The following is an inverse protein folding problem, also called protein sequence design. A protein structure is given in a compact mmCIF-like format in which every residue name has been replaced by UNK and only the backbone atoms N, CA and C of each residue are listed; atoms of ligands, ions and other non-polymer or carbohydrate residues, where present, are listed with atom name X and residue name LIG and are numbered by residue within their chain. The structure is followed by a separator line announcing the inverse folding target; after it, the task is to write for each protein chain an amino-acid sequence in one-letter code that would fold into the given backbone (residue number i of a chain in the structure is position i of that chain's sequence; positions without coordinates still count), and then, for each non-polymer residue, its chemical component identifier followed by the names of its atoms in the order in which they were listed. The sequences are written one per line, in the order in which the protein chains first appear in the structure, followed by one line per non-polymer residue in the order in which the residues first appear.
data_IF_478973980740
#
_entry.id   IF_478973980740
#
_cell.length_a   1.000
_cell.length_b   1.000
_cell.length_c   1.000
_cell.angle_alpha   90.00
_cell.angle_beta   90.00
_cell.angle_gamma   90.00
#
_symmetry.space_group_name_H-M   'P 1'
#
loop_
_entity.id
_entity.type
_entity.pdbx_description
1 polymer ?
#
# COMPACT_ATOMS: atom_id res chain seq x y z
N UNK A 1 -21.41 -18.36 9.95
CA UNK A 1 -22.22 -18.83 10.94
C UNK A 1 -23.53 -19.67 10.36
N UNK A 2 -23.77 -21.03 11.31
CA UNK A 2 -25.20 -21.26 10.98
C UNK A 2 -26.44 -21.36 11.93
N UNK A 3 -27.11 -20.53 11.77
CA UNK A 3 -27.53 -19.80 12.59
C UNK A 3 -28.83 -20.94 13.06
N UNK A 4 -29.10 -22.01 12.68
CA UNK A 4 -30.07 -23.20 13.28
C UNK A 4 -29.10 -24.07 14.33
N UNK A 5 -27.71 -24.17 14.11
CA UNK A 5 -27.18 -25.08 14.80
C UNK A 5 -25.95 -24.21 15.74
N UNK A 6 -26.26 -22.87 15.07
CA UNK A 6 -25.43 -21.72 16.56
C UNK A 6 -24.01 -21.87 16.48
N UNK A 7 -23.45 -21.89 15.31
CA UNK A 7 -21.82 -22.40 15.19
C UNK A 7 -21.41 -21.95 14.09
N UNK A 8 -20.16 -21.67 14.37
CA UNK A 8 -18.99 -21.02 13.36
C UNK A 8 -18.27 -22.24 12.94
N UNK A 9 -18.64 -22.16 11.25
CA UNK A 9 -17.19 -23.14 11.25
C UNK A 9 -15.80 -22.34 11.13
N UNK A 10 -14.90 -22.57 11.81
CA UNK A 10 -13.42 -22.55 11.53
C UNK A 10 -12.79 -22.91 10.47
N UNK A 11 -12.44 -21.29 10.31
CA UNK A 11 -11.49 -21.47 8.68
C UNK A 11 -10.10 -21.25 8.96
N UNK A 12 -9.01 -21.25 8.35
CA UNK A 12 -7.62 -21.03 8.54
C UNK A 12 -7.34 -18.82 8.68
N UNK A 13 -7.35 -18.93 9.42
CA UNK A 13 -6.91 -17.24 9.47
C UNK A 13 -5.77 -16.46 8.69
N UNK A 14 -6.55 -15.50 7.98
CA UNK A 14 -5.54 -14.93 7.34
C UNK A 14 -5.31 -13.36 7.66
N UNK A 15 -4.28 -12.85 6.94
CA UNK A 15 -4.46 -11.48 7.48
C UNK A 15 -5.34 -10.28 6.63
N UNK A 16 -5.84 -9.71 7.94
CA UNK A 16 -6.57 -8.36 6.97
C UNK A 16 -5.55 -7.16 5.98
N UNK A 17 -4.69 -7.08 6.85
CA UNK A 17 -3.30 -6.37 6.41
C UNK A 17 -2.03 -6.50 6.37
N UNK A 18 -1.54 -6.63 5.16
CA UNK A 18 0.07 -6.70 4.98
C UNK A 18 0.82 -5.90 5.42
N UNK A 19 0.42 -4.52 5.53
CA UNK A 19 1.34 -3.43 6.19
C UNK A 19 2.03 -3.67 7.13
N UNK A 20 3.39 -2.38 7.75
CA UNK A 20 3.77 -2.78 8.87
C UNK A 20 3.30 -2.53 9.98
N UNK A 21 2.09 -1.50 10.11
CA UNK A 21 1.39 -0.48 10.50
C UNK A 21 0.11 -0.54 10.53
N UNK A 22 -0.54 -1.73 11.29
CA UNK A 22 -1.92 -2.12 10.94
C UNK A 22 -2.71 -2.32 12.62
N UNK A 23 -3.11 -1.87 13.15
CA UNK A 23 -4.12 -2.07 14.67
C UNK A 23 -5.95 -1.55 14.64
N UNK A 24 -6.56 -2.23 15.32
CA UNK A 24 -7.68 -2.04 15.75
C UNK A 24 -8.54 -1.23 14.79
N UNK A 25 -8.99 -2.20 13.82
CA UNK A 25 -9.76 -2.01 12.56
C UNK A 25 -11.26 -2.09 12.75
N UNK A 26 -11.63 -0.82 12.49
CA UNK A 26 -13.07 -0.68 12.59
C UNK A 26 -13.89 -0.89 11.54
N UNK A 27 -15.00 -1.45 11.42
CA UNK A 27 -16.03 -1.30 10.29
C UNK A 27 -17.32 -0.25 10.64
N UNK A 28 -17.64 -0.42 9.50
CA UNK A 28 -19.22 0.60 9.63
C UNK A 28 -20.17 0.56 8.34
N UNK A 29 -21.61 0.32 7.81
CA UNK A 29 -22.03 0.00 6.86
C UNK A 29 -23.08 1.51 6.83
N UNK A 30 -22.23 1.78 5.52
CA UNK A 30 -22.74 3.15 4.89
C UNK A 30 -24.58 2.63 4.15
N UNK A 31 -25.05 4.19 4.82
CA UNK A 31 -26.73 4.26 3.69
C UNK A 31 -26.88 3.77 2.36
N UNK A 32 -26.08 3.33 1.60
CA UNK A 32 -25.60 2.51 0.18
C UNK A 32 -25.33 1.31 0.60
N UNK A 33 -25.45 0.90 1.66
CA UNK A 33 -25.29 -0.56 1.93
C UNK A 33 -23.31 -1.10 2.04
N UNK A 34 -22.54 0.29 1.03
CA UNK A 34 -20.99 -0.35 1.54
C UNK A 34 -20.72 -0.75 2.96
N UNK A 35 -19.52 -1.46 3.25
CA UNK A 35 -18.84 -1.34 4.14
C UNK A 35 -17.67 -1.02 4.00
N UNK A 36 -17.78 0.18 5.39
CA UNK A 36 -16.26 0.68 5.44
C UNK A 36 -15.20 0.40 6.37
N UNK A 37 -14.31 0.05 6.00
CA UNK A 37 -12.98 -0.45 7.06
C UNK A 37 -11.87 0.98 7.13
N UNK A 38 -12.00 1.59 8.92
CA UNK A 38 -10.66 2.48 8.94
C UNK A 38 -10.21 1.55 10.24
N UNK A 39 -8.38 1.47 10.03
CA UNK A 39 -7.47 1.00 10.96
C UNK A 39 -6.89 2.00 11.47
N UNK A 40 -5.82 2.38 12.53
CA UNK A 40 -5.06 2.83 13.15
C UNK A 40 -3.56 2.17 12.41
N UNK A 41 -2.95 3.54 11.71
CA UNK A 41 -1.35 2.84 11.57
C UNK A 41 -0.44 3.23 12.70
N UNK A 42 -0.64 2.36 13.40
CA UNK A 42 0.51 2.29 14.72
C UNK A 42 0.15 0.94 15.06
N UNK A 43 1.54 0.24 15.01
CA UNK A 43 1.21 -0.60 16.06
C UNK A 43 1.68 -0.86 17.65
N UNK A 44 1.78 -1.10 18.64
CA UNK A 44 2.50 -1.06 20.21
C UNK A 44 3.94 -0.91 19.94
N UNK A 45 4.63 -1.85 19.16
CA UNK A 45 6.37 -2.28 18.91
C UNK A 45 6.76 -0.56 17.67
N UNK A 46 5.78 0.17 17.09
CA UNK A 46 6.97 1.07 16.22
C UNK A 46 6.28 2.30 16.88
N UNK A 47 6.86 3.18 17.33
CA UNK A 47 6.78 4.44 18.39
C UNK A 47 7.40 5.43 17.00
N UNK A 48 7.01 5.97 16.03
CA UNK A 48 7.94 6.85 14.93
C UNK A 48 7.26 8.21 15.11
N UNK A 49 7.53 8.96 16.09
CA UNK A 49 7.28 10.57 16.53
C UNK A 49 8.47 11.02 15.04
N UNK A 50 8.20 12.33 14.36
CA UNK A 50 8.99 13.36 13.99
C UNK A 50 9.20 14.47 15.45
N UNK A 51 10.28 14.51 15.17
CA UNK A 51 10.48 15.98 16.17
C UNK A 51 9.79 17.28 16.19
N UNK A 52 9.40 17.20 15.23
CA UNK A 52 8.04 18.27 14.64
C UNK A 52 6.70 17.83 14.92
N UNK A 53 6.64 17.06 15.75
CA UNK A 53 4.91 17.30 16.10
C UNK A 53 5.27 16.52 17.24
N UNK A 54 3.60 16.77 17.97
CA UNK A 54 3.12 16.64 18.99
C UNK A 54 2.23 15.42 19.29
N UNK A 55 2.15 15.01 17.92
CA UNK A 55 0.85 13.80 17.98
C UNK A 55 1.76 12.74 17.17
N UNK A 56 1.23 11.21 17.54
CA UNK A 56 1.52 10.25 16.92
C UNK A 56 0.71 9.63 15.94
N UNK A 57 0.74 8.60 15.34
CA UNK A 57 0.03 7.80 14.54
C UNK A 57 -0.84 8.62 13.50
N UNK A 58 -1.22 7.92 12.58
CA UNK A 58 -2.83 8.23 11.70
C UNK A 58 -3.66 7.22 11.38
N UNK A 59 -4.67 7.54 10.84
CA UNK A 59 -5.51 6.27 10.20
C UNK A 59 -5.56 6.00 9.26
N UNK A 60 -5.67 4.50 8.66
CA UNK A 60 -5.54 4.33 7.15
C UNK A 60 -6.52 5.36 6.52
N UNK A 61 -5.83 5.33 4.77
CA UNK A 61 -7.32 5.48 4.21
C UNK A 61 -8.75 4.70 4.69
N UNK A 62 -10.11 5.20 4.42
CA UNK A 62 -10.92 4.26 4.07
C UNK A 62 -11.04 3.64 3.30
N UNK A 63 -11.32 2.26 3.76
CA UNK A 63 -11.45 1.16 2.41
C UNK A 63 -12.65 0.57 2.05
N UNK A 64 -13.54 0.35 1.40
CA UNK A 64 -14.30 -0.26 1.05
C UNK A 64 -14.04 -1.97 1.12
N UNK A 65 -14.82 -2.45 1.97
CA UNK A 65 -14.44 -3.95 1.83
C UNK A 65 -16.08 -4.71 0.92
N UNK A 66 -15.80 -5.54 -0.11
CA UNK A 66 -16.01 -6.21 -0.61
C UNK A 66 -15.69 -8.06 -0.29
N UNK A 67 -16.78 -9.15 -0.22
CA UNK A 67 -16.80 -10.04 -0.02
C UNK A 67 -16.84 -11.47 -1.87
N UNK A 68 -15.57 -11.90 -2.58
CA UNK A 68 -16.10 -12.26 -3.71
C UNK A 68 -15.24 -13.45 -3.49
N UNK A 69 -15.31 -14.70 -3.71
CA UNK A 69 -15.15 -15.76 -3.80
C UNK A 69 -14.59 -16.51 -2.26
N UNK A 70 -15.53 -16.16 -1.45
CA UNK A 70 -15.22 -16.54 0.03
C UNK A 70 -13.88 -15.56 0.05
N UNK A 71 -13.62 -15.01 0.41
CA UNK A 71 -12.38 -13.55 0.28
C UNK A 71 -12.63 -12.65 0.43
N UNK A 72 -12.22 -11.68 1.45
CA UNK A 72 -12.32 -10.38 1.54
C UNK A 72 -11.54 -9.58 0.64
N UNK A 73 -11.88 -8.64 -0.56
CA UNK A 73 -11.52 -7.52 -1.06
C UNK A 73 -11.37 -6.09 -0.58
N UNK A 74 -10.16 -5.33 -0.44
CA UNK A 74 -10.13 -3.96 0.50
C UNK A 74 -9.62 -3.34 -1.31
N UNK A 75 -9.99 -2.44 -1.23
CA UNK A 75 -10.36 -0.82 -1.63
C UNK A 75 -10.12 0.54 -1.39
N UNK A 76 -9.48 1.21 -1.54
CA UNK A 76 -9.77 2.76 -0.96
C UNK A 76 -11.29 2.98 -1.46
N UNK A 77 -12.02 4.20 -0.52
CA UNK A 77 -13.09 4.57 -0.94
C UNK A 77 -13.25 5.38 -2.22
N UNK A 78 -13.93 5.16 -2.98
CA UNK A 78 -14.25 5.42 -4.42
C UNK A 78 -14.15 7.21 -4.33
N UNK A 79 -14.59 7.86 -2.89
CA UNK A 79 -14.72 9.11 -2.80
C UNK A 79 -13.44 9.87 -3.11
N UNK A 80 -12.12 8.68 -2.81
CA UNK A 80 -10.54 9.55 -3.19
C UNK A 80 -10.39 9.75 -4.56
N UNK A 81 -11.48 9.01 -5.43
CA UNK A 81 -10.82 9.66 -6.50
C UNK A 81 -11.45 11.12 -6.91
N UNK A 82 -11.88 11.70 -6.30
CA UNK A 82 -12.49 13.18 -6.42
C UNK A 82 -11.45 14.16 -5.85
N UNK A 83 -10.38 13.68 -5.42
CA UNK A 83 -8.98 14.78 -4.80
C UNK A 83 -7.75 14.21 -5.50
N UNK A 84 -8.38 13.55 -6.77
CA UNK A 84 -7.49 13.11 -7.26
C UNK A 84 -6.46 14.99 -8.47
N UNK A 85 -5.18 15.25 -8.33
CA UNK A 85 -5.15 16.50 -9.11
C UNK A 85 -4.39 16.16 -10.04
N UNK A 86 -3.56 16.73 -10.95
CA UNK A 86 -2.04 16.80 -11.43
C UNK A 86 -1.70 16.04 -12.01
N UNK A 87 -2.69 14.91 -13.00
CA UNK A 87 -2.10 13.31 -13.05
C UNK A 87 -0.47 13.81 -14.32
N UNK A 88 0.19 13.22 -14.01
CA UNK A 88 1.39 12.31 -14.54
C UNK A 88 1.03 10.95 -15.17
N UNK A 89 1.70 10.88 -16.43
CA UNK A 89 1.31 9.64 -17.04
C UNK A 89 2.71 9.23 -18.40
N UNK A 90 2.86 7.97 -18.09
CA UNK A 90 4.26 7.62 -18.77
C UNK A 90 3.37 5.95 -19.51
N UNK A 91 3.59 6.23 -20.91
CA UNK A 91 3.14 5.44 -21.73
C UNK A 91 4.39 4.46 -22.15
N UNK A 92 4.57 3.60 -21.95
CA UNK A 92 5.64 2.75 -22.65
C UNK A 92 6.88 3.01 -22.36
N UNK A 93 7.08 3.41 -20.83
CA UNK A 93 8.48 3.45 -20.40
C UNK A 93 9.30 2.19 -20.61
N UNK A 94 10.18 2.36 -21.34
CA UNK A 94 11.38 1.32 -21.09
C UNK A 94 12.70 1.52 -19.95
N UNK A 95 12.28 0.72 -19.07
CA UNK A 95 13.43 0.73 -17.56
C UNK A 95 14.26 -0.45 -17.87
N UNK A 96 15.63 0.19 -18.07
CA UNK A 96 16.85 -0.33 -17.86
C UNK A 96 17.50 0.08 -16.81
N UNK A 97 17.89 -1.04 -15.92
CA UNK A 97 18.50 -0.25 -15.10
C UNK A 97 17.62 0.57 -13.75
N UNK A 98 17.98 1.69 -13.70
CA UNK A 98 17.27 3.00 -12.14
C UNK A 98 17.42 3.93 -13.29
N UNK A 99 16.13 4.28 -13.27
CA UNK A 99 15.52 5.16 -14.42
C UNK A 99 14.11 6.36 -13.29
N UNK A 100 14.78 7.98 -13.12
CA UNK A 100 13.75 8.31 -12.38
C UNK A 100 12.61 9.24 -13.44
N UNK A 101 11.52 8.80 -12.54
CA UNK A 101 10.33 9.54 -13.43
C UNK A 101 10.25 11.03 -13.11
N UNK A 102 10.63 11.64 -14.24
CA UNK A 102 10.23 13.31 -13.91
C UNK A 102 8.88 13.35 -13.74
N UNK A 103 8.69 14.63 -12.80
CA UNK A 103 7.73 15.28 -12.60
C UNK A 103 6.64 14.18 -11.54
N UNK A 104 6.81 13.11 -11.52
CA UNK A 104 6.15 12.19 -10.16
C UNK A 104 6.85 12.95 -9.19
N UNK A 105 6.10 13.40 -8.07
CA UNK A 105 6.71 14.15 -6.72
C UNK A 105 5.18 14.48 -6.13
N UNK A 106 5.81 14.39 -4.93
CA UNK A 106 4.72 14.95 -4.02
C UNK A 106 4.67 13.99 -2.31
N UNK A 107 3.96 14.87 -1.50
CA UNK A 107 3.65 14.06 -0.03
C UNK A 107 2.51 13.11 -0.13
N UNK A 108 1.61 13.43 -1.28
CA UNK A 108 0.48 12.09 -1.41
C UNK A 108 0.54 11.88 -2.94
N UNK A 109 0.30 11.35 -3.18
CA UNK A 109 -0.06 10.27 -4.43
C UNK A 109 -0.55 9.12 -4.34
N UNK A 110 -1.41 8.76 -5.81
CA UNK A 110 -1.97 8.17 -6.16
C UNK A 110 -1.28 7.17 -7.30
N UNK A 111 -0.33 6.32 -6.89
CA UNK A 111 0.36 5.45 -8.20
C UNK A 111 0.03 4.03 -8.30
N UNK A 112 -0.09 4.00 -9.64
CA UNK A 112 -0.56 2.54 -10.53
C UNK A 112 0.33 2.65 -11.19
N UNK A 113 1.13 1.89 -11.40
CA UNK A 113 2.40 1.23 -12.43
C UNK A 113 1.38 -0.77 -12.91
N UNK A 114 1.65 -0.13 -14.26
CA UNK A 114 1.07 -1.75 -14.79
C UNK A 114 2.49 -1.92 -15.78
N UNK A 115 2.79 -3.41 -15.46
CA UNK A 115 4.43 -4.05 -15.90
C UNK A 115 3.60 -5.22 -16.92
N UNK A 116 3.99 -4.63 -18.69
CA UNK A 116 3.98 -6.04 -18.99
C UNK A 116 4.83 -7.62 -19.00
N UNK A 117 4.97 -8.54 -19.49
CA UNK A 117 5.04 -9.97 -18.72
C UNK A 117 6.84 -9.42 -19.74
N UNK A 118 7.72 -9.17 -19.07
CA UNK A 118 8.87 -8.82 -19.72
C UNK A 118 9.67 -9.45 -19.16
N UNK A 119 11.04 -9.74 -19.47
CA UNK A 119 12.08 -10.29 -19.39
C UNK A 119 12.99 -9.70 -17.99
N UNK A 120 12.55 -9.50 -16.75
CA UNK A 120 12.97 -9.10 -15.78
C UNK A 120 12.88 -9.88 -14.50
N UNK A 121 13.70 -10.02 -13.65
CA UNK A 121 13.45 -10.80 -12.09
C UNK A 121 12.94 -10.42 -11.39
N UNK A 122 13.61 -8.88 -11.11
CA UNK A 122 13.59 -8.08 -9.98
C UNK A 122 12.39 -7.15 -10.59
N UNK A 123 11.88 -6.20 -9.96
CA UNK A 123 11.12 -4.82 -10.46
C UNK A 123 10.93 -4.29 -9.19
N UNK A 124 11.84 -2.96 -9.07
CA UNK A 124 11.53 -2.07 -8.05
C UNK A 124 11.32 -0.99 -8.39
N UNK A 125 10.21 -0.09 -6.72
CA UNK A 125 9.84 1.36 -6.94
C UNK A 125 10.35 1.97 -5.98
N UNK A 126 11.12 2.70 -5.84
CA UNK A 126 11.77 3.49 -4.95
C UNK A 126 11.11 4.79 -4.66
N UNK A 127 10.45 5.32 -3.36
CA UNK A 127 9.96 6.21 -2.88
C UNK A 127 10.54 6.83 -2.09
N UNK A 128 10.33 8.11 -1.56
CA UNK A 128 10.84 9.39 -0.99
C UNK A 128 12.51 8.91 -0.85
N UNK A 129 13.26 9.22 -2.47
CA UNK A 129 14.48 8.54 -2.30
C UNK A 129 15.20 9.72 -2.67
N UNK A 130 15.95 9.78 -1.86
CA UNK A 130 17.90 10.50 -2.13
C UNK A 130 18.96 10.13 -1.38
N UNK A 131 19.81 10.89 -1.63
CA UNK A 131 21.03 10.12 -1.67
C UNK A 131 21.55 9.56 -0.48
N UNK A 132 20.53 9.69 0.71
CA UNK A 132 20.65 8.75 1.88
C UNK A 132 19.57 8.16 2.30
N UNK A 133 18.06 8.83 2.12
CA UNK A 133 17.19 7.91 2.81
C UNK A 133 16.66 7.00 1.38
N UNK A 134 15.73 6.17 1.63
CA UNK A 134 14.55 5.57 0.79
C UNK A 134 13.50 4.84 1.36
N UNK A 135 12.42 4.24 0.48
CA UNK A 135 11.43 3.57 0.70
C UNK A 135 11.17 2.53 -0.34
N UNK A 136 11.37 1.04 -0.33
CA UNK A 136 11.66 0.55 -2.01
C UNK A 136 10.29 -0.27 -1.81
N UNK A 137 9.68 -0.82 -2.58
CA UNK A 137 8.56 -1.97 -3.65
C UNK A 137 9.24 -2.53 -3.82
N UNK A 138 9.93 -3.65 -3.56
CA UNK A 138 10.37 -4.72 -4.93
C UNK A 138 9.63 -6.15 -5.15
N UNK A 139 9.57 -6.22 -6.54
CA UNK A 139 9.24 -7.70 -6.65
C UNK A 139 9.77 -8.52 -6.99
N UNK A 140 10.14 -9.63 -6.95
CA UNK A 140 10.69 -10.65 -7.07
C UNK A 140 10.26 -11.64 -7.63
N UNK A 141 10.17 -11.50 -9.21
CA UNK A 141 9.03 -12.52 -10.48
C UNK A 141 9.35 -13.66 -10.24
N UNK A 142 10.85 -14.80 -9.74
CA UNK A 142 10.84 -15.94 -9.63
C UNK A 142 10.26 -16.51 -8.80
N UNK A 143 10.49 -15.86 -7.45
CA UNK A 143 9.71 -16.15 -5.66
C UNK A 143 7.66 -15.91 -5.91
N UNK A 144 7.59 -15.19 -6.79
CA UNK A 144 6.46 -14.12 -6.45
C UNK A 144 6.15 -13.23 -4.75
N UNK A 145 6.98 -12.43 -4.69
CA UNK A 145 7.25 -11.89 -3.43
C UNK A 145 7.25 -10.45 -3.53
N UNK A 146 6.44 -10.14 -3.26
CA UNK A 146 6.13 -8.83 -2.72
C UNK A 146 7.18 -7.75 -1.80
N UNK A 147 7.92 -7.62 -1.24
CA UNK A 147 8.79 -7.05 -0.45
C UNK A 147 8.54 -5.24 -0.14
N UNK A 148 8.19 -4.99 0.70
CA UNK A 148 8.31 -3.41 1.48
C UNK A 148 9.50 -3.18 2.15
N UNK A 149 10.16 -2.46 2.03
CA UNK A 149 11.86 -2.24 2.91
C UNK A 149 11.54 -0.96 3.06
N UNK A 150 11.44 -0.42 4.44
CA UNK A 150 11.80 0.68 4.90
C UNK A 150 13.01 1.31 5.77
N UNK A 151 14.18 0.24 5.97
CA UNK A 151 15.36 0.43 6.34
C UNK A 151 16.18 1.61 6.18
N UNK A 152 15.76 2.12 5.25
CA UNK A 152 16.08 3.29 5.13
C UNK A 152 15.48 4.78 4.86
N UNK A 153 14.31 4.58 5.51
CA UNK A 153 13.57 5.87 5.39
C UNK A 153 13.64 6.74 6.58
N UNK A 154 14.71 7.16 7.27
CA UNK A 154 15.22 8.03 8.15
C UNK A 154 14.62 7.66 9.84
N UNK A 155 13.73 6.62 9.96
CA UNK A 155 13.22 6.48 10.63
C UNK A 155 14.34 5.73 11.41
N UNK A 156 14.59 5.80 12.91
CA UNK A 156 15.64 5.38 13.92
C UNK A 156 14.96 4.30 14.38
N UNK A 157 15.89 3.03 14.38
CA UNK A 157 15.96 1.64 15.67
C UNK A 157 14.51 1.45 16.06
N UNK A 158 14.83 -0.36 15.92
CA UNK A 158 13.44 -0.73 16.69
C UNK A 158 11.80 -1.36 15.94
N UNK A 159 11.80 -0.52 15.16
CA UNK A 159 10.91 -0.83 14.57
C UNK A 159 11.06 -1.90 13.11
N UNK A 160 9.45 -2.89 12.74
CA UNK A 160 9.76 -3.57 11.61
C UNK A 160 10.08 -2.81 10.20
N UNK A 161 11.29 -2.63 9.70
CA UNK A 161 11.43 -2.28 8.44
C UNK A 161 11.09 -2.89 6.86
N UNK A 162 10.73 -4.33 6.97
CA UNK A 162 11.03 -4.99 6.16
C UNK A 162 9.51 -6.07 6.40
N UNK A 163 8.70 -6.08 5.23
CA UNK A 163 7.42 -6.80 5.46
C UNK A 163 7.94 -7.37 3.72
N UNK A 164 7.35 -9.11 4.04
CA UNK A 164 7.33 -9.95 2.52
C UNK A 164 6.29 -10.59 2.47
N UNK A 165 5.38 -10.14 1.04
CA UNK A 165 4.20 -10.71 1.20
C UNK A 165 4.34 -11.73 -0.08
N UNK A 166 3.92 -12.86 -0.19
CA UNK A 166 3.80 -13.93 -1.32
C UNK A 166 2.46 -13.81 -1.86
N UNK A 167 2.73 -13.36 -3.69
CA UNK A 167 1.82 -13.15 -4.38
C UNK A 167 1.29 -14.14 -5.21
N UNK A 168 0.13 -14.46 -4.94
CA UNK A 168 -0.62 -15.65 -5.79
C UNK A 168 -0.66 -15.65 -7.38
N UNK A 169 0.41 -16.00 -7.70
CA UNK A 169 0.84 -16.86 -9.44
C UNK A 169 -0.15 -16.19 -10.57
N UNK A 170 -1.82 -15.92 -9.81
CA UNK A 170 -3.01 -15.63 -10.60
C UNK A 170 -2.74 -14.08 -10.37
N UNK A 171 -2.23 -13.72 -9.63
CA UNK A 171 -2.63 -12.06 -9.32
C UNK A 171 -1.99 -11.13 -10.74
N UNK A 172 -3.09 -10.55 -11.42
CA UNK A 172 -2.59 -9.51 -11.90
C UNK A 172 -2.63 -7.85 -11.57
N UNK A 173 -1.81 -7.41 -11.66
CA UNK A 173 -1.47 -6.11 -11.65
C UNK A 173 -2.76 -5.13 -11.92
N UNK A 174 -3.80 -4.89 -11.39
CA UNK A 174 -4.86 -4.17 -11.98
C UNK A 174 -4.10 -2.89 -13.31
N UNK A 175 -4.49 -2.72 -14.62
CA UNK A 175 -3.65 -1.74 -15.54
C UNK A 175 -4.52 0.07 -14.65
N UNK A 176 -4.05 0.70 -14.04
CA UNK A 176 -4.56 1.64 -13.99
C UNK A 176 -3.75 2.86 -13.76
N UNK A 177 -3.99 4.35 -14.44
CA UNK A 177 -3.10 5.58 -14.56
C UNK A 177 -2.37 5.69 -13.13
N UNK A 178 -0.97 6.80 -13.13
CA UNK A 178 -0.76 7.18 -12.45
C UNK A 178 -1.21 8.55 -12.53
N UNK A 179 -1.59 9.56 -11.11
CA UNK A 179 -2.01 10.47 -11.21
C UNK A 179 -1.51 11.69 -9.69
N UNK A 180 -0.29 12.53 -10.32
CA UNK A 180 0.85 13.40 -9.47
C UNK A 180 0.67 14.66 -9.20
N UNK A 181 0.61 15.40 -8.08
CA UNK A 181 0.83 16.90 -8.15
C UNK A 181 2.02 17.51 -8.34
N UNK A 182 2.32 18.85 -9.23
CA UNK A 182 3.39 18.63 -9.01
C UNK A 182 3.77 19.64 -7.60
N UNK A 183 5.44 19.30 -7.14
CA UNK A 183 5.44 19.52 -5.84
C UNK A 183 7.27 19.20 -5.52
N UNK A 184 7.73 19.95 -4.81
CA UNK A 184 9.39 20.03 -4.86
C UNK A 184 9.42 18.66 -4.02
N UNK A 185 10.84 18.08 -4.34
CA UNK A 185 11.20 16.88 -3.56
C UNK A 185 10.87 17.16 -2.44
N UNK A 186 9.86 16.22 -1.70
CA UNK A 186 9.43 15.56 -0.27
C UNK A 186 10.88 14.67 0.19
N UNK A 187 11.56 15.37 0.85
CA UNK A 187 12.17 14.50 2.32
C UNK A 187 11.50 14.50 3.33
N UNK A 188 10.83 12.82 3.31
CA UNK A 188 10.58 12.47 4.83
C UNK A 188 11.12 11.95 5.69
#
# INVERSE_FOLDING_TARGET
YNDTAHTFQKEAPKSLDYGLDFYAPQTTKLPDGRRILIAWMKSWDACVVPDTQDWQGMMTLPRELEVKDGQIWQQPVREIAQYHKNPCHYEHAEIDGETALSGICGRTMDLTVTMDEQDFNVFSIQLAADEEYETAFTYHKGTGILEIDRTYCGVTKDVVCVRKIKIASNWKFPSTSVKVPPCPPVIL
#
